data_IF_228636839815
#
_entry.id   IF_228636839815
#
_cell.length_a   1.000
_cell.length_b   1.000
_cell.length_c   1.000
_cell.angle_alpha   90.00
_cell.angle_beta   90.00
_cell.angle_gamma   90.00
#
_symmetry.space_group_name_H-M   'P 1'
#
loop_
_entity.id
_entity.type
_entity.pdbx_description
1 polymer ?
#
# COMPACT_ATOMS: atom_id res chain seq x y z
N UNK A 1 14.82 13.63 6.43
CA UNK A 1 14.74 13.83 5.32
C UNK A 1 15.85 12.48 4.65
N UNK A 2 17.01 12.71 3.72
CA UNK A 2 17.34 12.02 3.64
C UNK A 2 18.47 10.64 4.57
N UNK A 3 18.51 11.42 5.58
CA UNK A 3 18.93 10.51 7.00
C UNK A 3 18.07 9.73 7.19
N UNK A 4 16.88 9.97 7.39
CA UNK A 4 15.56 9.09 7.60
C UNK A 4 15.93 8.35 7.11
N UNK A 5 15.76 8.72 5.09
CA UNK A 5 15.27 7.67 4.49
C UNK A 5 15.94 6.39 4.29
N UNK A 6 17.89 7.08 4.90
CA UNK A 6 18.59 6.20 4.96
C UNK A 6 18.48 5.05 6.04
N UNK A 7 18.12 5.09 7.20
CA UNK A 7 17.29 4.38 8.31
C UNK A 7 16.12 3.88 7.95
N UNK A 8 15.38 4.06 7.58
CA UNK A 8 13.97 3.85 7.27
C UNK A 8 13.09 3.67 6.11
N UNK A 9 13.86 3.70 5.05
CA UNK A 9 13.59 4.11 4.00
C UNK A 9 13.14 2.88 2.91
N UNK A 10 13.51 1.40 3.95
CA UNK A 10 12.97 0.04 3.25
C UNK A 10 11.51 -0.09 3.18
N UNK A 11 10.94 0.75 3.78
CA UNK A 11 9.47 0.16 3.65
C UNK A 11 8.82 1.74 3.65
N UNK A 12 8.23 2.10 2.22
CA UNK A 12 7.81 3.60 2.20
C UNK A 12 6.11 3.48 2.04
N UNK A 13 5.33 4.53 2.00
CA UNK A 13 4.01 4.58 1.63
C UNK A 13 4.04 5.56 0.81
N UNK A 14 3.29 5.97 -0.88
CA UNK A 14 3.39 6.61 -1.73
C UNK A 14 1.99 6.65 -1.72
N UNK A 15 1.41 8.42 -1.51
CA UNK A 15 -0.13 8.91 -1.62
C UNK A 15 -0.38 9.39 -2.61
N UNK A 16 -1.01 10.19 -3.73
CA UNK A 16 -1.11 11.38 -3.85
C UNK A 16 -2.63 11.88 -3.30
N UNK A 17 -2.76 12.65 -2.40
CA UNK A 17 -3.75 13.65 -2.13
C UNK A 17 -4.70 14.36 -2.99
N UNK A 18 -5.93 14.05 -3.30
CA UNK A 18 -6.63 14.71 -4.99
C UNK A 18 -6.74 16.43 -4.26
N UNK A 19 -6.50 16.65 -5.28
CA UNK A 19 -7.26 18.28 -5.74
C UNK A 19 -7.30 18.89 -4.38
N UNK A 20 -6.17 19.30 -2.95
CA UNK A 20 -6.53 20.21 -2.52
C UNK A 20 -6.24 21.15 -2.03
N UNK A 21 -5.47 21.80 -3.46
CA UNK A 21 -5.23 22.75 -4.32
C UNK A 21 -6.46 24.05 -4.89
N UNK A 22 -5.90 25.57 -5.04
CA UNK A 22 -6.88 26.05 -6.05
C UNK A 22 -6.57 25.86 -7.41
N UNK A 23 -5.54 25.08 -7.14
CA UNK A 23 -5.45 24.53 -9.62
C UNK A 23 -5.25 23.38 -9.65
N UNK A 24 -6.18 22.31 -8.26
CA UNK A 24 -6.58 20.97 -8.66
C UNK A 24 -5.75 19.74 -8.79
N UNK A 25 -4.15 20.26 -8.48
CA UNK A 25 -3.28 19.71 -8.63
C UNK A 25 -2.87 18.34 -7.70
N UNK A 26 -2.26 17.06 -7.85
CA UNK A 26 -2.67 16.48 -7.23
C UNK A 26 -1.12 16.48 -6.15
N UNK A 27 -1.20 16.69 -5.01
CA UNK A 27 0.22 16.55 -3.68
C UNK A 27 0.53 14.99 -3.56
N UNK A 28 1.73 14.66 -4.83
CA UNK A 28 2.24 13.23 -4.47
C UNK A 28 2.91 12.73 -2.98
N UNK A 29 2.91 12.27 -2.03
CA UNK A 29 3.87 12.23 -0.66
C UNK A 29 4.57 10.77 -0.30
N UNK A 30 5.77 11.32 -0.17
CA UNK A 30 6.54 9.72 0.26
C UNK A 30 6.77 9.97 1.90
N UNK A 31 6.25 8.72 2.65
CA UNK A 31 6.16 8.75 3.85
C UNK A 31 6.56 7.24 4.35
N UNK A 32 7.48 7.13 5.54
CA UNK A 32 7.05 5.69 6.72
C UNK A 32 7.27 5.57 7.81
N UNK A 33 7.61 5.04 8.53
CA UNK A 33 7.81 5.06 9.81
C UNK A 33 9.46 5.30 10.62
N UNK A 34 9.48 5.76 11.79
CA UNK A 34 10.65 5.42 12.45
C UNK A 34 10.29 4.18 13.26
N UNK A 35 11.65 4.18 14.31
CA UNK A 35 11.41 2.72 15.42
C UNK A 35 10.98 3.14 16.40
N UNK A 36 9.90 4.53 16.53
CA UNK A 36 9.01 4.84 17.29
C UNK A 36 6.92 4.87 16.89
N UNK A 37 7.37 4.13 15.48
CA UNK A 37 6.00 4.40 14.82
C UNK A 37 6.02 5.77 14.57
N UNK A 38 6.69 6.87 14.23
CA UNK A 38 5.86 8.10 14.13
C UNK A 38 6.18 8.10 12.58
N UNK A 39 5.16 8.84 11.83
CA UNK A 39 5.53 9.16 10.46
C UNK A 39 6.27 10.14 10.31
N UNK A 40 7.64 9.46 9.40
CA UNK A 40 8.04 10.68 8.89
C UNK A 40 8.22 10.53 7.72
N UNK A 41 8.21 11.92 6.87
CA UNK A 41 8.05 12.48 6.01
C UNK A 41 9.17 12.33 4.84
N UNK A 42 9.57 11.35 4.02
CA UNK A 42 11.01 11.10 2.99
C UNK A 42 10.75 12.46 1.72
N UNK A 43 10.07 12.83 1.40
CA UNK A 43 9.27 14.02 0.48
C UNK A 43 8.09 14.20 -0.57
N UNK A 44 8.08 14.83 -0.82
CA UNK A 44 6.51 15.96 -1.49
C UNK A 44 6.65 16.13 -2.85
N UNK A 45 6.04 15.77 -3.69
CA UNK A 45 6.02 16.86 -5.18
C UNK A 45 4.49 16.74 -5.54
N UNK A 46 4.28 18.42 -5.95
CA UNK A 46 2.79 18.86 -6.48
C UNK A 46 3.12 18.31 -8.30
N UNK A 47 2.52 17.40 -8.24
CA UNK A 47 2.26 17.03 -9.65
C UNK A 47 1.33 17.57 -10.84
N UNK A 48 1.52 17.45 -11.49
CA UNK A 48 0.87 18.03 -12.37
C UNK A 48 -0.80 17.19 -13.17
N UNK A 49 -0.41 16.11 -13.21
CA UNK A 49 -1.41 15.14 -13.70
C UNK A 49 -0.68 13.16 -13.28
N UNK A 50 -1.57 12.67 -12.86
CA UNK A 50 -1.38 10.91 -12.19
C UNK A 50 -1.17 10.20 -13.40
N UNK A 51 -0.57 10.75 -14.83
CA UNK A 51 -0.15 10.18 -16.04
C UNK A 51 1.80 8.86 -14.93
N UNK A 52 1.33 7.79 -16.10
CA UNK A 52 2.64 6.97 -15.72
C UNK A 52 3.91 7.98 -15.88
N UNK A 53 4.26 8.50 -17.06
CA UNK A 53 5.77 9.01 -17.59
C UNK A 53 5.52 10.38 -16.04
N UNK A 54 5.08 10.80 -15.64
CA UNK A 54 5.12 11.81 -14.38
C UNK A 54 5.03 10.93 -13.11
N UNK A 55 5.12 10.16 -13.42
CA UNK A 55 5.24 8.95 -11.89
C UNK A 55 6.68 8.36 -12.08
N UNK A 56 6.86 7.72 -13.68
CA UNK A 56 8.14 7.92 -13.69
C UNK A 56 9.42 8.87 -13.48
N UNK A 57 8.79 10.03 -13.63
CA UNK A 57 9.92 11.21 -13.56
C UNK A 57 10.03 11.26 -12.33
N UNK A 58 8.72 11.08 -11.54
CA UNK A 58 8.81 11.61 -9.79
C UNK A 58 9.37 10.28 -8.85
N UNK A 59 9.51 9.08 -9.40
CA UNK A 59 10.40 8.16 -8.84
C UNK A 59 11.64 8.12 -9.16
N UNK A 60 11.97 8.40 -10.26
CA UNK A 60 13.55 8.80 -10.77
C UNK A 60 13.79 9.89 -9.82
N UNK A 61 13.78 11.38 -10.11
CA UNK A 61 13.68 12.48 -9.02
C UNK A 61 13.98 11.64 -7.71
N UNK A 62 13.04 11.39 -6.97
CA UNK A 62 13.08 10.73 -5.68
C UNK A 62 14.15 9.73 -5.21
N UNK A 63 14.12 8.76 -6.01
CA UNK A 63 15.77 7.89 -5.98
C UNK A 63 17.01 9.08 -6.09
N UNK A 64 17.03 9.73 -7.13
CA UNK A 64 18.46 10.27 -7.41
C UNK A 64 18.81 11.73 -5.94
N UNK A 65 17.38 12.07 -5.54
CA UNK A 65 17.44 12.84 -3.98
C UNK A 65 17.91 11.90 -2.84
N UNK A 66 17.47 10.96 -3.01
CA UNK A 66 17.94 9.28 -1.94
C UNK A 66 18.87 9.16 -2.19
N UNK A 67 20.35 9.39 -2.79
CA UNK A 67 21.31 8.89 -2.68
C UNK A 67 21.12 7.71 -3.47
N UNK A 68 20.58 7.27 -4.16
CA UNK A 68 20.35 6.33 -5.42
C UNK A 68 19.73 4.93 -4.37
N UNK A 69 19.30 4.82 -3.59
CA UNK A 69 18.71 4.44 -2.24
C UNK A 69 17.20 3.86 -2.92
N UNK A 70 17.10 2.30 -3.11
CA UNK A 70 15.71 2.33 -3.70
C UNK A 70 15.37 1.54 -2.27
N UNK A 71 13.76 1.87 -2.10
CA UNK A 71 13.21 0.82 -0.68
C UNK A 71 12.80 -0.75 -1.50
N UNK A 72 12.42 -1.52 -0.51
CA UNK A 72 12.45 -2.36 -0.60
C UNK A 72 10.90 -2.54 -0.86
N UNK A 73 9.91 -2.02 -0.34
CA UNK A 73 8.62 -2.11 -0.47
C UNK A 73 8.14 -0.93 -0.62
N UNK A 74 7.13 -0.55 -1.38
CA UNK A 74 6.08 0.67 -1.76
C UNK A 74 4.57 0.11 -1.42
N UNK A 75 3.74 1.03 -0.37
CA UNK A 75 2.67 0.85 -0.19
C UNK A 75 1.87 2.15 -1.27
N UNK A 76 1.06 1.98 -2.23
CA UNK A 76 0.72 2.86 -3.22
C UNK A 76 -0.97 2.55 -3.54
N UNK A 77 -1.50 2.87 -4.62
CA UNK A 77 -2.78 2.88 -5.08
C UNK A 77 -2.37 2.02 -6.18
N UNK A 78 -3.63 1.51 -6.44
CA UNK A 78 -3.42 0.23 -7.57
C UNK A 78 -3.26 1.13 -8.99
N UNK A 79 -3.54 1.90 -8.91
CA UNK A 79 -3.96 3.28 -10.38
C UNK A 79 -2.75 2.37 -11.00
N UNK A 80 -3.06 2.35 -12.19
CA UNK A 80 -2.00 0.86 -13.38
C UNK A 80 -0.33 2.02 -14.03
N UNK A 81 -0.73 3.50 -13.55
CA UNK A 81 -0.17 4.18 -13.63
C UNK A 81 1.18 3.94 -12.50
N UNK A 82 1.37 3.58 -11.33
CA UNK A 82 1.89 3.56 -10.80
C UNK A 82 2.73 2.43 -10.84
N UNK A 83 2.15 0.94 -10.83
CA UNK A 83 2.61 0.28 -10.84
C UNK A 83 3.85 -0.19 -12.11
N UNK A 84 2.96 0.57 -13.11
CA UNK A 84 4.30 0.70 -14.89
C UNK A 84 5.28 1.83 -14.35
N UNK A 85 5.60 3.04 -13.75
CA UNK A 85 6.68 3.56 -13.36
C UNK A 85 7.56 2.98 -12.84
N UNK A 86 6.70 2.40 -11.34
CA UNK A 86 7.62 1.72 -10.58
C UNK A 86 8.52 0.60 -11.08
N UNK A 87 8.14 -0.81 -12.17
CA UNK A 87 8.69 -1.35 -13.05
C UNK A 87 9.82 -0.56 -13.93
N UNK A 88 9.78 0.60 -14.42
CA UNK A 88 10.56 1.51 -15.38
C UNK A 88 11.58 1.55 -14.47
N UNK A 89 11.42 2.15 -13.09
CA UNK A 89 12.51 3.25 -12.48
C UNK A 89 13.24 2.41 -11.39
N UNK A 90 12.21 1.73 -10.61
CA UNK A 90 12.69 0.73 -9.42
C UNK A 90 12.36 -0.73 -9.75
N UNK A 91 13.00 -1.39 -10.60
CA UNK A 91 13.15 -2.65 -10.74
C UNK A 91 13.25 -3.39 -9.85
N UNK A 92 12.22 -4.39 -9.30
CA UNK A 92 12.63 -5.49 -7.90
C UNK A 92 12.16 -4.74 -6.79
N UNK A 93 11.26 -3.02 -6.96
CA UNK A 93 10.54 -2.96 -5.16
C UNK A 93 9.43 -3.73 -5.53
N UNK A 94 9.21 -4.03 -4.15
CA UNK A 94 7.16 -4.72 -3.84
C UNK A 94 6.61 -4.00 -4.05
N UNK A 95 5.56 -3.64 -4.66
CA UNK A 95 4.61 -2.73 -4.71
C UNK A 95 3.00 -3.35 -4.23
N UNK A 96 3.02 -3.00 -3.16
CA UNK A 96 2.05 -3.44 -2.11
C UNK A 96 0.94 -2.20 -2.30
N UNK A 97 -0.32 -2.67 -2.35
CA UNK A 97 -1.36 -1.84 -2.37
C UNK A 97 -1.66 -1.44 -0.69
N UNK A 98 -1.91 -0.01 -0.28
CA UNK A 98 -2.12 0.84 0.75
C UNK A 98 -3.53 0.15 1.82
N UNK A 99 -3.69 0.18 2.91
CA UNK A 99 -4.92 -0.24 3.70
C UNK A 99 -6.02 -0.30 3.26
N UNK A 100 -6.12 1.22 2.50
CA UNK A 100 -7.62 1.61 2.46
C UNK A 100 -8.09 1.14 1.20
N UNK A 101 -6.99 1.08 -0.18
CA UNK A 101 -7.70 0.45 -1.13
C UNK A 101 -7.87 -0.98 -0.78
N UNK A 102 -7.31 -2.16 0.46
CA UNK A 102 -7.79 -3.29 0.57
C UNK A 102 -8.78 -3.39 1.09
N UNK A 103 -9.46 -2.09 1.95
CA UNK A 103 -10.49 -2.05 2.64
C UNK A 103 -11.65 -1.77 1.94
N UNK A 104 -11.66 -1.34 0.71
CA UNK A 104 -12.17 -0.29 -0.37
C UNK A 104 -13.13 -1.79 -2.11
N UNK A 105 -11.94 -2.72 -1.84
CA UNK A 105 -11.43 -3.50 -3.06
C UNK A 105 -12.50 -4.64 -1.98
N UNK A 106 -12.40 -4.68 -0.77
CA UNK A 106 -13.31 -6.09 0.32
C UNK A 106 -14.34 -5.75 0.31
N UNK A 107 -14.83 -4.39 0.69
CA UNK A 107 -15.80 -3.37 0.41
C UNK A 107 -17.07 -3.74 -1.01
N UNK A 108 -16.46 -3.73 -1.99
CA UNK A 108 -16.72 -3.95 -3.24
C UNK A 108 -17.02 -5.44 -3.38
N UNK A 109 -16.41 -6.42 -2.99
CA UNK A 109 -16.42 -7.82 -2.97
C UNK A 109 -17.37 -8.25 -2.41
N UNK A 110 -18.05 -7.49 -0.93
CA UNK A 110 -19.21 -8.70 -0.16
C UNK A 110 -19.86 -6.61 0.00
N UNK A 111 -19.96 -6.58 -1.22
CA UNK A 111 -21.24 -5.18 -1.36
C UNK A 111 -22.73 -5.87 -0.58
N UNK A 112 -23.13 -7.19 -1.30
CA UNK A 112 -24.47 -7.92 -1.58
C UNK A 112 -24.09 -8.30 -0.01
N UNK A 113 -22.89 -9.10 0.76
CA UNK A 113 -23.41 -9.16 2.01
C UNK A 113 -22.72 -8.43 3.26
N UNK A 114 -23.36 -7.36 3.11
CA UNK A 114 -23.30 -6.19 4.25
C UNK A 114 -23.67 -6.67 5.79
N UNK A 115 -23.74 -7.44 6.64
CA UNK A 115 -23.38 -7.71 7.60
C UNK A 115 -21.71 -8.79 7.75
N UNK A 116 -21.66 -9.76 6.99
CA UNK A 116 -20.32 -9.99 6.32
C UNK A 116 -19.49 -8.67 6.40
N UNK A 117 -19.52 -8.08 5.58
CA UNK A 117 -18.47 -6.54 5.08
C UNK A 117 -18.52 -6.26 6.53
N UNK A 118 -19.62 -6.06 7.47
CA UNK A 118 -19.61 -5.40 8.45
C UNK A 118 -18.30 -5.70 9.50
N UNK A 119 -18.39 -7.36 10.12
CA UNK A 119 -17.48 -7.91 10.64
C UNK A 119 -16.23 -7.84 10.33
N UNK A 120 -15.85 -8.22 9.46
CA UNK A 120 -14.98 -8.20 8.13
C UNK A 120 -14.05 -7.09 8.46
N UNK A 121 -14.86 -5.92 8.38
CA UNK A 121 -14.08 -4.72 8.08
C UNK A 121 -13.13 -4.34 9.41
N UNK A 122 -14.08 -4.83 10.66
CA UNK A 122 -13.76 -4.31 12.27
C UNK A 122 -12.53 -5.73 11.94
N UNK A 123 -12.27 -7.10 11.57
CA UNK A 123 -11.24 -7.63 11.77
C UNK A 123 -9.70 -7.37 10.65
N UNK A 124 -10.03 -6.84 9.98
CA UNK A 124 -9.21 -6.18 8.75
C UNK A 124 -8.68 -4.77 9.47
N UNK A 125 -9.44 -3.96 10.18
CA UNK A 125 -9.17 -2.87 10.89
C UNK A 125 -8.08 -2.98 12.19
N UNK A 126 -8.50 -4.33 12.71
CA UNK A 126 -7.89 -4.62 14.27
C UNK A 126 -6.30 -5.50 12.96
N UNK A 127 -6.63 -6.06 12.33
CA UNK A 127 -4.95 -6.65 11.75
C UNK A 127 -4.54 -5.39 11.26
N UNK A 128 -4.74 -3.97 10.91
CA UNK A 128 -3.75 -3.36 9.97
C UNK A 128 -3.34 -2.05 11.58
N UNK A 129 -4.27 -1.65 12.44
CA UNK A 129 -3.55 -0.81 12.78
C UNK A 129 -3.74 -1.35 14.51
N UNK A 130 -3.95 -2.54 14.96
CA UNK A 130 -4.01 -3.04 16.48
C UNK A 130 -3.08 -4.11 17.04
N UNK A 131 -2.75 -5.09 15.90
CA UNK A 131 -1.68 -6.33 15.46
C UNK A 131 -0.20 -5.63 15.51
N UNK A 132 0.56 -5.74 16.57
CA UNK A 132 1.79 -5.23 16.68
C UNK A 132 3.07 -6.36 16.69
N UNK A 133 2.62 -7.32 16.91
CA UNK A 133 3.28 -8.44 16.86
C UNK A 133 3.57 -9.78 15.77
N UNK A 134 4.14 -9.90 14.37
CA UNK A 134 3.66 -11.58 13.68
C UNK A 134 3.06 -12.45 13.79
N UNK A 135 3.43 -13.06 15.42
CA UNK A 135 2.96 -14.17 15.84
C UNK A 135 1.30 -13.94 15.84
N UNK A 136 0.82 -12.70 16.42
CA UNK A 136 -0.73 -12.21 16.62
C UNK A 136 -1.34 -11.77 15.19
N UNK A 137 -0.57 -11.45 14.46
CA UNK A 137 -0.83 -11.12 12.92
C UNK A 137 -1.58 -12.31 11.89
N UNK A 138 -0.14 -13.21 11.95
CA UNK A 138 -0.76 -14.47 11.48
C UNK A 138 -1.90 -15.42 12.58
N UNK A 139 -1.92 -14.88 13.73
CA UNK A 139 -3.27 -15.81 14.39
C UNK A 139 -4.56 -15.11 14.09
N UNK A 140 -4.57 -13.64 14.43
CA UNK A 140 -5.58 -13.03 13.70
C UNK A 140 -6.09 -13.29 12.21
N UNK A 141 -4.96 -13.38 11.45
CA UNK A 141 -5.35 -13.72 9.96
C UNK A 141 -5.72 -15.31 9.24
N UNK A 142 -5.24 -15.82 10.36
CA UNK A 142 -5.75 -16.98 10.05
C UNK A 142 -7.04 -17.35 10.42
N UNK A 143 -7.28 -17.30 11.90
CA UNK A 143 -8.93 -17.17 12.26
C UNK A 143 -9.87 -16.14 11.47
N UNK A 144 -9.19 -14.88 10.62
CA UNK A 144 -10.27 -14.55 9.75
C UNK A 144 -10.66 -15.08 8.89
N UNK A 145 -9.37 -16.00 8.05
CA UNK A 145 -9.64 -17.10 6.76
C UNK A 145 -10.12 -17.82 7.20
N UNK A 146 -10.32 -18.75 7.94
CA UNK A 146 -10.96 -19.81 8.53
C UNK A 146 -12.59 -19.54 8.51
N UNK A 147 -12.89 -18.05 9.32
CA UNK A 147 -14.42 -17.55 9.23
C UNK A 147 -14.93 -17.02 8.15
N UNK A 148 -14.46 -16.29 7.31
CA UNK A 148 -14.76 -15.55 5.96
C UNK A 148 -14.44 -16.47 4.63
N UNK A 149 -13.38 -17.29 4.53
CA UNK A 149 -13.05 -17.91 3.53
C UNK A 149 -12.69 -19.48 3.85
N UNK A 150 -13.64 -20.42 4.37
CA UNK A 150 -13.15 -21.83 5.16
C UNK A 150 -12.70 -22.51 4.40
N UNK A 151 -13.71 -22.67 3.22
CA UNK A 151 -13.09 -23.48 1.49
C UNK A 151 -12.57 -23.12 0.78
N UNK A 152 -11.81 -21.64 1.32
CA UNK A 152 -10.50 -21.55 0.41
C UNK A 152 -9.13 -21.81 0.66
N UNK A 153 -8.96 -23.01 -0.46
CA UNK A 153 -7.60 -23.78 -0.40
C UNK A 153 -6.15 -23.17 -0.95
N UNK A 154 -6.40 -21.58 -1.45
CA UNK A 154 -5.66 -20.87 -1.99
C UNK A 154 -4.95 -21.51 -3.49
N UNK A 155 -5.58 -22.66 -4.42
CA UNK A 155 -5.40 -23.06 -5.47
C UNK A 155 -6.49 -22.29 -6.11
N UNK A 156 -7.78 -22.85 -5.80
CA UNK A 156 -8.92 -22.47 -6.78
C UNK A 156 -10.14 -21.73 -5.86
N UNK A 157 -8.96 -21.05 -4.82
CA UNK A 157 -9.85 -19.67 -4.18
C UNK A 157 -10.47 -18.97 -4.17
N UNK A 158 -11.20 -18.04 -3.62
CA UNK A 158 -12.02 -16.62 -3.97
C UNK A 158 -10.88 -15.59 -4.29
N UNK A 159 -11.22 -15.48 -5.78
CA UNK A 159 -10.21 -14.34 -6.73
C UNK A 159 -10.24 -12.69 -5.77
N UNK A 160 -10.95 -12.55 -5.02
CA UNK A 160 -10.48 -11.14 -4.33
C UNK A 160 -9.55 -11.95 -3.21
N UNK A 161 -9.49 -13.16 -2.58
CA UNK A 161 -8.34 -13.17 -1.54
C UNK A 161 -7.11 -13.62 -2.52
N UNK A 162 -6.90 -14.49 -3.59
CA UNK A 162 -6.05 -14.53 -4.42
C UNK A 162 -5.51 -13.43 -4.83
N UNK A 163 -6.73 -12.66 -5.38
CA UNK A 163 -6.00 -11.44 -6.12
C UNK A 163 -4.96 -10.02 -4.86
N UNK A 164 -5.57 -10.45 -3.37
CA UNK A 164 -4.94 -9.69 -1.93
C UNK A 164 -3.48 -10.04 -1.86
N UNK A 165 -3.58 -11.71 -2.23
CA UNK A 165 -2.54 -12.72 -1.67
C UNK A 165 -1.45 -12.53 -2.75
N UNK A 166 -1.58 -12.23 -4.61
CA UNK A 166 -1.20 -12.60 -5.14
C UNK A 166 0.16 -11.03 -5.09
N UNK A 167 -0.26 -10.40 -4.47
CA UNK A 167 0.91 -9.06 -4.37
C UNK A 167 2.19 -10.03 -3.69
N UNK A 168 1.92 -10.80 -2.66
CA UNK A 168 3.07 -11.75 -1.97
C UNK A 168 4.13 -12.51 -2.64
N UNK A 169 4.59 -12.24 -4.05
CA UNK A 169 4.88 -13.28 -4.55
C UNK A 169 6.24 -12.47 -5.02
#
# INVERSE_FOLDING_TARGET
MRADYKLFGDSISFDTTYRTNKVYRPLGMFVGFNHHRQTCIFGACLLYDETSAFFEWLFDAFHRCMDQKLSTTIFADQDAAIPKALRNEWPGVFHALCTWQILMNAKKHFKKEKDVWKKLSIHLTYLFYTVDSEVEFDTAWKDMLCEYFPDDDFEDGDPWLQYLLGFRK
#
